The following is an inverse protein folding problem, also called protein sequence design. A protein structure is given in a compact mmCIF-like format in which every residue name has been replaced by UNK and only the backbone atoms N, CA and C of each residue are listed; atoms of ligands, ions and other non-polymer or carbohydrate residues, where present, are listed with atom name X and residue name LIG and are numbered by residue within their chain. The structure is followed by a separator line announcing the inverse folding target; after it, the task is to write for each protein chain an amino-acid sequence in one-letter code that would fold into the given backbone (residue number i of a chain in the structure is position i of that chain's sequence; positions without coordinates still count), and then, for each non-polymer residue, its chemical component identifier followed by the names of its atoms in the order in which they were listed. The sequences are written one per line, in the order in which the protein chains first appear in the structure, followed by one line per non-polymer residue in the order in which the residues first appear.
data_IF_096425021848
#
_entry.id   IF_096425021848
#
_cell.length_a   1.000
_cell.length_b   1.000
_cell.length_c   1.000
_cell.angle_alpha   90.00
_cell.angle_beta   90.00
_cell.angle_gamma   90.00
#
_symmetry.space_group_name_H-M   'P 1'
#
loop_
_entity.id
_entity.type
_entity.pdbx_description
1 polymer ?
#
# COMPACT_ATOMS: atom_id res chain seq x y z
N UNK A 1 -29.37 -25.77 9.81
CA UNK A 1 -29.96 -24.53 10.41
C UNK A 1 -29.17 -23.17 9.97
N UNK A 2 -29.78 -22.58 9.25
CA UNK A 2 -29.16 -21.36 8.95
C UNK A 2 -29.57 -20.33 9.98
N UNK A 3 -28.33 -19.94 10.58
CA UNK A 3 -28.79 -18.89 11.62
C UNK A 3 -28.55 -17.45 10.66
N UNK A 4 -30.27 -17.07 10.54
CA UNK A 4 -30.25 -15.54 9.96
C UNK A 4 -29.68 -14.74 11.13
N UNK A 5 -28.59 -13.69 10.41
CA UNK A 5 -28.20 -13.09 11.25
C UNK A 5 -29.08 -11.84 11.50
N UNK A 6 -29.54 -11.37 12.41
CA UNK A 6 -30.46 -10.12 12.67
C UNK A 6 -29.80 -9.00 12.46
N UNK A 7 -30.51 -8.14 11.64
CA UNK A 7 -30.22 -6.41 11.00
C UNK A 7 -29.43 -5.76 11.49
N UNK A 8 -28.26 -5.22 11.52
CA UNK A 8 -27.63 -4.51 12.32
C UNK A 8 -28.34 -3.33 12.74
N UNK A 9 -27.85 -2.86 13.85
CA UNK A 9 -28.65 -1.74 14.58
C UNK A 9 -28.88 -0.40 13.58
N UNK A 10 -29.13 0.32 13.56
CA UNK A 10 -29.17 2.02 13.31
C UNK A 10 -28.22 2.30 13.28
N UNK A 11 -27.05 2.36 12.13
CA UNK A 11 -26.51 3.42 12.85
C UNK A 11 -26.40 4.61 13.30
N UNK A 12 -25.96 5.33 14.32
CA UNK A 12 -26.53 6.63 15.15
C UNK A 12 -25.90 7.68 13.82
N UNK A 13 -26.79 8.59 13.52
CA UNK A 13 -26.42 9.97 12.80
C UNK A 13 -25.14 10.68 14.25
N UNK A 14 -24.32 10.95 13.42
CA UNK A 14 -23.02 11.75 14.06
C UNK A 14 -23.61 13.07 14.07
N UNK A 15 -23.81 13.59 14.50
CA UNK A 15 -24.18 15.77 14.15
C UNK A 15 -22.85 15.58 14.39
N UNK A 16 -22.16 16.63 12.97
CA UNK A 16 -20.92 16.98 12.67
C UNK A 16 -20.81 18.28 13.62
N UNK A 17 -20.18 17.73 15.06
CA UNK A 17 -19.45 18.72 15.71
C UNK A 17 -18.95 19.99 14.79
N UNK A 18 -19.15 21.00 15.22
CA UNK A 18 -18.81 22.26 14.17
C UNK A 18 -17.40 22.56 15.23
N UNK A 19 -16.14 22.07 15.00
CA UNK A 19 -14.85 22.02 15.62
C UNK A 19 -14.00 23.80 14.61
N UNK A 20 -14.12 24.59 15.16
CA UNK A 20 -13.81 25.74 15.11
C UNK A 20 -12.22 25.65 14.80
N UNK A 21 -12.14 25.59 13.64
CA UNK A 21 -10.39 25.38 12.91
C UNK A 21 -10.02 26.49 13.01
N UNK A 22 -8.46 26.68 13.77
CA UNK A 22 -7.95 27.70 13.96
C UNK A 22 -7.16 27.89 12.25
N UNK A 23 -6.52 29.38 12.58
CA UNK A 23 -6.31 29.75 11.10
C UNK A 23 -4.80 28.65 11.11
N UNK A 24 -3.91 28.17 11.98
CA UNK A 24 -2.78 27.20 11.78
C UNK A 24 -3.66 25.53 11.61
N UNK A 25 -4.71 25.37 11.93
CA UNK A 25 -5.29 24.31 11.61
C UNK A 25 -5.56 24.38 9.88
N UNK A 26 -6.17 25.17 9.57
CA UNK A 26 -6.37 25.61 7.72
C UNK A 26 -5.00 25.67 7.00
N UNK A 27 -3.66 26.50 7.47
CA UNK A 27 -2.77 26.10 7.15
C UNK A 27 -2.10 24.42 7.07
N UNK A 28 -1.82 24.16 8.13
CA UNK A 28 -1.32 22.98 7.87
C UNK A 28 -2.72 21.65 7.56
N UNK A 29 -3.71 21.82 7.55
CA UNK A 29 -4.35 21.12 6.80
C UNK A 29 -4.10 21.20 5.11
N UNK A 30 -4.19 22.31 4.80
CA UNK A 30 -3.43 22.82 3.07
C UNK A 30 -2.59 22.24 2.60
N UNK A 31 -1.24 22.23 3.53
CA UNK A 31 -0.21 21.67 3.07
C UNK A 31 0.15 19.99 3.36
N UNK A 32 -0.99 20.04 4.31
CA UNK A 32 -0.79 18.10 3.98
C UNK A 32 -1.97 17.66 2.94
N UNK A 33 -2.75 18.41 2.68
CA UNK A 33 -3.54 18.07 1.69
C UNK A 33 -2.72 18.14 0.33
N UNK A 34 -1.97 19.42 -0.29
CA UNK A 34 -0.95 20.09 -0.90
C UNK A 34 0.02 18.56 -1.17
N UNK A 35 0.50 17.96 0.25
CA UNK A 35 1.73 16.68 -0.38
C UNK A 35 1.15 15.75 -0.29
N UNK A 36 -0.09 14.99 0.33
CA UNK A 36 -0.79 14.00 0.47
C UNK A 36 -1.42 13.91 -1.01
N UNK A 37 -2.09 15.04 -1.46
CA UNK A 37 -2.58 15.01 -2.80
C UNK A 37 -1.62 15.01 -4.34
N UNK A 38 -0.42 14.87 -3.92
CA UNK A 38 0.73 15.63 -5.01
C UNK A 38 1.75 13.83 -4.87
N UNK A 39 1.68 13.01 -3.85
CA UNK A 39 2.40 11.84 -3.68
C UNK A 39 1.57 10.75 -3.52
N UNK A 40 2.37 9.60 -3.90
CA UNK A 40 1.64 8.31 -3.51
C UNK A 40 2.24 8.09 -2.16
N UNK A 41 1.03 7.55 -1.14
CA UNK A 41 1.14 7.81 -0.06
C UNK A 41 2.26 6.58 0.00
N UNK A 42 1.70 5.37 -0.26
CA UNK A 42 1.90 3.77 0.61
C UNK A 42 2.78 3.30 -0.70
N UNK A 43 3.49 2.56 -0.47
CA UNK A 43 4.03 1.75 -1.73
C UNK A 43 3.85 0.00 -1.64
N UNK A 44 3.50 -0.43 0.15
CA UNK A 44 2.85 -1.31 0.13
C UNK A 44 2.12 -1.08 1.34
N UNK A 45 1.27 -2.08 2.06
CA UNK A 45 0.57 -2.36 2.89
C UNK A 45 1.22 -3.46 3.32
N UNK A 46 1.71 -3.70 5.00
CA UNK A 46 2.19 -4.03 6.33
C UNK A 46 1.30 -4.70 6.96
N UNK A 47 0.36 -4.66 7.37
CA UNK A 47 -0.81 -5.44 8.03
C UNK A 47 -0.55 -6.99 8.09
N UNK A 48 -0.50 -7.59 8.63
CA UNK A 48 -0.85 -9.07 8.47
C UNK A 48 -2.54 -10.00 7.82
N UNK A 49 -2.30 -10.16 6.28
CA UNK A 49 -3.77 -10.90 6.51
C UNK A 49 -4.18 -11.64 7.05
N UNK A 50 -3.34 -12.76 7.37
CA UNK A 50 -4.10 -13.82 8.17
C UNK A 50 -4.90 -13.36 9.60
N UNK A 51 -4.63 -12.50 10.27
CA UNK A 51 -5.81 -12.06 11.30
C UNK A 51 -7.00 -11.32 9.73
N UNK A 52 -6.99 -10.69 8.97
CA UNK A 52 -7.93 -10.27 8.36
C UNK A 52 -8.85 -11.61 8.22
N UNK A 53 -8.31 -12.66 7.45
CA UNK A 53 -8.64 -13.68 6.92
C UNK A 53 -9.40 -14.46 8.22
N UNK A 54 -8.74 -14.68 9.36
CA UNK A 54 -9.22 -15.45 10.23
C UNK A 54 -10.82 -14.43 10.84
N UNK A 55 -10.77 -13.14 10.99
CA UNK A 55 -11.76 -12.04 11.14
C UNK A 55 -13.28 -11.92 10.14
N UNK A 56 -12.37 -12.02 9.21
CA UNK A 56 -13.57 -11.34 7.96
C UNK A 56 -14.21 -13.25 7.70
N UNK A 57 -13.45 -14.02 7.37
CA UNK A 57 -14.27 -15.13 7.15
C UNK A 57 -14.41 -15.19 5.40
N UNK A 58 -14.60 -14.43 4.54
CA UNK A 58 -14.35 -14.24 3.25
C UNK A 58 -14.76 -15.22 2.29
N UNK A 59 -16.17 -14.99 1.62
CA UNK A 59 -16.52 -16.34 1.02
C UNK A 59 -17.33 -15.47 -0.64
N UNK A 60 -17.89 -16.75 -1.67
CA UNK A 60 -17.92 -16.41 -3.01
C UNK A 60 -19.36 -15.25 -2.96
N UNK A 61 -20.02 -15.08 -1.50
CA UNK A 61 -21.13 -14.13 -1.55
C UNK A 61 -20.65 -13.02 -1.18
N UNK A 62 -19.78 -12.73 -0.78
CA UNK A 62 -19.07 -11.69 0.03
C UNK A 62 -18.79 -10.40 -0.73
N UNK A 63 -19.59 -9.15 -0.81
CA UNK A 63 -18.97 -8.03 -1.31
C UNK A 63 -18.53 -6.51 -0.54
N UNK A 64 -16.71 -6.45 -0.46
CA UNK A 64 -16.16 -5.86 0.24
C UNK A 64 -15.68 -4.56 -0.23
N UNK A 65 -15.66 -3.73 0.19
CA UNK A 65 -15.33 -2.40 0.31
C UNK A 65 -14.39 -2.23 0.89
N UNK A 66 -12.90 -1.77 0.60
CA UNK A 66 -11.62 -1.79 0.56
C UNK A 66 -11.03 -0.28 0.55
N UNK A 67 -10.38 0.36 1.35
CA UNK A 67 -9.64 1.52 1.08
C UNK A 67 -8.34 1.17 -0.11
N UNK A 68 -8.19 1.45 -0.54
CA UNK A 68 -7.56 1.07 -1.72
C UNK A 68 -5.41 0.76 -1.05
N UNK A 69 -5.48 2.00 -0.43
CA UNK A 69 -3.72 1.87 -0.31
C UNK A 69 -3.22 1.45 -1.35
N UNK A 70 -1.80 0.69 -0.89
CA UNK A 70 -1.13 0.20 -1.71
C UNK A 70 -1.40 -0.89 -2.38
N UNK A 71 -3.12 -1.51 -2.23
CA UNK A 71 -3.91 -2.78 -3.12
C UNK A 71 -3.75 -3.97 -2.50
N UNK A 72 -2.32 -4.16 -1.37
CA UNK A 72 -2.03 -5.64 -0.57
C UNK A 72 -3.70 -6.01 -0.59
N UNK A 73 -3.87 -5.44 0.57
CA UNK A 73 -4.73 -6.28 1.61
C UNK A 73 -5.86 -6.97 0.39
N UNK A 74 -6.14 -5.78 -0.72
CA UNK A 74 -7.56 -5.80 -1.72
C UNK A 74 -6.81 -7.50 -2.43
N UNK A 75 -5.83 -7.65 -2.74
CA UNK A 75 -5.48 -8.76 -3.63
C UNK A 75 -5.39 -9.82 -2.53
N UNK A 76 -5.19 -9.40 -1.50
CA UNK A 76 -4.76 -10.77 -0.72
C UNK A 76 -6.39 -11.20 -0.42
N UNK A 77 -7.14 -10.42 -0.13
CA UNK A 77 -8.54 -10.67 -0.01
C UNK A 77 -9.56 -11.68 -1.35
N UNK A 78 -8.96 -11.05 -2.70
CA UNK A 78 -9.20 -11.85 -3.70
C UNK A 78 -8.98 -12.94 -4.18
N UNK A 79 -7.96 -13.64 -2.76
CA UNK A 79 -7.36 -14.81 -3.24
C UNK A 79 -8.61 -15.62 -1.97
N UNK A 80 -9.58 -14.83 -1.42
CA UNK A 80 -11.02 -15.52 -0.95
C UNK A 80 -11.92 -16.14 -1.40
N UNK A 81 -11.85 -15.52 -2.71
CA UNK A 81 -12.36 -15.64 -3.88
C UNK A 81 -14.15 -14.67 -3.39
N UNK A 82 -13.97 -13.73 -3.05
CA UNK A 82 -14.95 -12.65 -2.85
C UNK A 82 -15.94 -12.23 -4.12
N UNK A 83 -17.56 -12.30 -4.22
CA UNK A 83 -17.90 -11.59 -5.24
C UNK A 83 -17.15 -10.29 -6.25
N UNK A 84 -16.99 -9.61 -5.00
CA UNK A 84 -16.61 -8.35 -5.61
C UNK A 84 -15.71 -7.40 -4.20
N UNK A 85 -14.90 -6.82 -5.05
CA UNK A 85 -13.60 -5.96 -3.65
C UNK A 85 -13.98 -4.86 -4.79
N UNK A 86 -14.36 -3.62 -3.98
CA UNK A 86 -14.40 -2.23 -4.52
C UNK A 86 -13.27 -1.72 -3.56
N UNK A 87 -12.26 -1.28 -4.41
CA UNK A 87 -11.11 -0.33 -4.18
C UNK A 87 -11.71 0.91 -4.01
N UNK A 88 -11.76 1.68 -3.12
CA UNK A 88 -11.99 3.24 -3.17
C UNK A 88 -10.74 4.20 -2.11
N UNK A 89 -10.06 4.93 -2.49
CA UNK A 89 -9.07 6.15 -2.33
C UNK A 89 -9.74 7.48 -2.62
N UNK A 90 -9.30 8.36 -1.47
CA UNK A 90 -9.38 9.78 -1.79
C UNK A 90 -7.93 10.01 -2.69
N UNK A 91 -7.30 9.24 -2.47
CA UNK A 91 -5.91 9.41 -3.60
C UNK A 91 -5.78 8.56 -4.39
N UNK A 92 -6.19 8.98 -5.83
CA UNK A 92 -6.37 8.48 -7.48
C UNK A 92 -4.84 7.71 -7.42
N UNK A 93 -3.86 8.07 -6.78
CA UNK A 93 -2.58 7.35 -7.35
C UNK A 93 -2.21 5.92 -6.38
N UNK A 94 -3.06 5.88 -5.06
CA UNK A 94 -3.01 4.34 -4.81
C UNK A 94 -3.88 3.61 -5.45
N UNK A 95 -5.05 4.16 -6.14
CA UNK A 95 -6.18 3.38 -7.17
C UNK A 95 -4.58 2.82 -8.67
N UNK A 96 -4.15 4.06 -9.06
CA UNK A 96 -2.84 3.79 -10.03
C UNK A 96 -2.41 2.70 -9.86
N UNK A 97 -1.53 2.49 -8.55
CA UNK A 97 -0.85 1.64 -7.68
C UNK A 97 -1.39 0.21 -7.83
N UNK A 98 -2.73 -0.12 -7.48
CA UNK A 98 -2.93 -1.05 -7.90
C UNK A 98 -3.63 -1.40 -8.95
N UNK A 99 -3.97 -0.47 -10.17
CA UNK A 99 -3.95 -0.88 -11.33
C UNK A 99 -2.63 -1.84 -11.95
N UNK A 100 -1.61 -1.09 -11.57
CA UNK A 100 -0.30 -1.46 -12.44
C UNK A 100 0.07 -2.78 -11.94
N UNK A 101 -0.06 -3.17 -10.37
CA UNK A 101 0.21 -4.42 -9.74
C UNK A 101 -0.68 -5.46 -11.07
N UNK A 102 -2.39 -5.16 -10.85
CA UNK A 102 -3.49 -5.85 -11.63
C UNK A 102 -2.63 -5.92 -12.80
N UNK A 103 -2.57 -5.51 -13.73
CA UNK A 103 -1.87 -5.37 -15.04
C UNK A 103 -1.10 -6.21 -15.28
N UNK A 104 0.50 -5.97 -14.25
CA UNK A 104 1.38 -6.71 -14.07
C UNK A 104 1.04 -8.63 -13.48
N UNK A 105 -0.08 -8.72 -12.53
CA UNK A 105 0.15 -10.21 -12.28
C UNK A 105 -1.29 -10.75 -13.61
N UNK A 106 -1.41 -9.97 -14.30
CA UNK A 106 -2.24 -10.62 -15.35
C UNK A 106 -1.50 -10.71 -16.94
N UNK A 107 -0.76 -9.86 -17.13
CA UNK A 107 0.39 -9.98 -18.20
C UNK A 107 1.42 -10.18 -17.99
N UNK A 108 2.85 -10.19 -16.42
CA UNK A 108 3.74 -10.78 -16.29
C UNK A 108 3.82 -12.14 -15.69
N UNK A 109 5.09 -12.54 -15.86
CA UNK A 109 5.48 -14.10 -15.37
C UNK A 109 5.99 -13.54 -14.37
N UNK A 110 5.61 -14.64 -12.87
CA UNK A 110 6.03 -14.60 -11.72
C UNK A 110 7.16 -13.46 -11.05
N UNK A 111 8.09 -13.99 -11.70
CA UNK A 111 9.58 -13.36 -11.52
C UNK A 111 10.03 -12.15 -11.97
N UNK A 112 9.20 -11.47 -13.33
CA UNK A 112 9.31 -10.15 -13.28
C UNK A 112 8.17 -9.28 -12.31
N UNK A 113 7.21 -10.19 -11.98
CA UNK A 113 6.31 -8.77 -11.07
C UNK A 113 7.38 -8.77 -9.98
N UNK A 114 7.93 -9.99 -9.44
CA UNK A 114 8.30 -10.24 -7.79
C UNK A 114 9.66 -8.94 -8.06
N UNK A 115 10.16 -9.45 -8.61
CA UNK A 115 11.57 -7.88 -8.84
C UNK A 115 10.71 -6.73 -8.88
N UNK A 116 9.70 -6.35 -10.16
CA UNK A 116 9.27 -4.86 -10.03
C UNK A 116 8.66 -4.65 -8.37
N UNK A 117 7.83 -5.53 -7.83
CA UNK A 117 7.10 -5.25 -6.52
C UNK A 117 7.69 -5.62 -5.46
N UNK A 118 8.05 -6.81 -5.17
CA UNK A 118 8.73 -7.56 -3.98
C UNK A 118 10.40 -7.23 -3.60
N UNK A 119 11.38 -6.77 -4.82
CA UNK A 119 12.56 -6.29 -4.99
C UNK A 119 12.25 -4.72 -4.93
N UNK A 120 11.47 -4.44 -5.91
CA UNK A 120 11.36 -2.83 -5.83
C UNK A 120 12.03 -2.42 -6.97
N UNK A 121 12.47 -2.94 -7.65
CA UNK A 121 13.49 -2.61 -8.93
C UNK A 121 13.69 -3.66 -10.15
N UNK A 122 13.39 -3.68 -11.23
CA UNK A 122 13.55 -4.27 -12.55
C UNK A 122 14.66 -3.46 -13.43
N UNK A 123 15.25 -3.86 -14.07
CA UNK A 123 16.27 -3.57 -15.28
C UNK A 123 15.42 -3.33 -16.76
N UNK A 124 14.72 -4.00 -17.20
CA UNK A 124 13.80 -3.66 -18.31
C UNK A 124 12.37 -3.37 -17.91
N UNK A 125 11.98 -2.80 -16.86
CA UNK A 125 10.70 -2.17 -16.43
C UNK A 125 10.45 -1.39 -17.53
N UNK A 126 11.03 -0.24 -17.69
CA UNK A 126 10.59 0.16 -18.90
C UNK A 126 10.32 0.06 -20.26
N UNK A 127 10.73 -1.15 -20.86
CA UNK A 127 9.75 -2.20 -21.93
C UNK A 127 9.03 -3.13 -21.23
N UNK A 128 9.00 -3.54 -20.60
CA UNK A 128 7.70 -4.36 -19.49
C UNK A 128 6.67 -3.23 -19.48
N UNK A 129 6.51 -1.91 -18.79
CA UNK A 129 5.52 -1.09 -18.86
C UNK A 129 5.00 -1.08 -20.43
N UNK A 130 5.87 -0.89 -20.86
CA UNK A 130 5.41 0.15 -22.40
C UNK A 130 4.57 -1.10 -22.91
N UNK A 131 5.42 -2.66 -23.42
CA UNK A 131 4.93 -3.38 -23.80
C UNK A 131 3.38 -3.83 -23.48
N UNK A 132 3.62 -4.27 -22.08
CA UNK A 132 2.77 -5.31 -21.17
C UNK A 132 1.83 -4.49 -20.19
N UNK A 133 2.55 -3.56 -19.37
CA UNK A 133 1.56 -2.82 -18.57
C UNK A 133 0.59 -1.75 -19.02
N UNK A 134 1.11 -0.88 -19.69
CA UNK A 134 0.66 0.16 -20.06
C UNK A 134 -0.83 0.74 -21.07
N UNK A 135 -1.21 -0.47 -21.48
CA UNK A 135 -2.47 -0.74 -21.65
C UNK A 135 -3.87 -1.00 -21.07
N UNK A 136 -3.10 -1.81 -20.09
CA UNK A 136 -4.23 -2.03 -19.36
C UNK A 136 -4.72 -0.90 -18.04
N UNK A 137 -3.97 0.04 -18.10
CA UNK A 137 -3.99 1.30 -17.46
C UNK A 137 -5.39 2.12 -17.66
N UNK A 138 -6.24 2.55 -16.67
CA UNK A 138 -6.69 3.91 -17.25
C UNK A 138 -5.63 4.89 -17.21
N UNK A 139 -6.69 5.80 -18.14
CA UNK A 139 -6.25 7.67 -18.49
C UNK A 139 -4.93 7.92 -17.05
N UNK A 140 -5.74 8.10 -15.96
CA UNK A 140 -5.08 8.85 -14.92
C UNK A 140 -3.84 8.04 -14.71
N UNK A 141 -4.02 6.08 -14.50
CA UNK A 141 -2.99 5.61 -13.85
C UNK A 141 -1.55 5.55 -14.82
N UNK A 142 -2.13 5.92 -16.79
CA UNK A 142 -1.06 5.91 -17.34
C UNK A 142 -0.08 7.35 -17.16
N UNK A 143 -0.84 8.23 -17.03
CA UNK A 143 -0.54 9.48 -17.02
C UNK A 143 0.59 9.83 -16.05
N UNK A 144 -0.24 9.27 -14.63
CA UNK A 144 0.86 9.25 -13.49
C UNK A 144 2.09 8.17 -13.85
N UNK A 145 1.58 6.96 -14.03
CA UNK A 145 3.13 6.05 -14.27
C UNK A 145 4.26 6.18 -15.42
N UNK A 146 4.02 6.68 -16.85
CA UNK A 146 4.64 7.25 -17.65
C UNK A 146 5.52 8.24 -17.13
N UNK A 147 5.26 9.22 -15.89
CA UNK A 147 6.33 10.78 -15.26
C UNK A 147 7.13 9.60 -14.23
N UNK A 148 6.58 8.60 -13.23
CA UNK A 148 7.20 7.71 -12.39
C UNK A 148 7.42 6.70 -12.78
N UNK A 149 8.27 5.86 -14.26
CA UNK A 149 8.91 4.34 -14.60
C UNK A 149 10.12 4.55 -13.60
N UNK A 150 10.72 5.06 -13.60
CA UNK A 150 12.16 5.48 -13.16
C UNK A 150 12.12 5.23 -12.00
N UNK A 151 10.93 5.02 -10.99
CA UNK A 151 10.96 4.40 -9.72
C UNK A 151 11.52 2.97 -9.62
N UNK A 152 11.05 2.36 -10.43
CA UNK A 152 11.45 0.84 -11.02
C UNK A 152 12.76 0.76 -11.34
N UNK A 153 13.74 1.45 -11.81
CA UNK A 153 14.71 1.63 -12.55
C UNK A 153 15.73 1.69 -11.82
N UNK A 154 16.12 2.67 -10.90
CA UNK A 154 17.02 2.52 -9.97
C UNK A 154 17.55 1.76 -8.99
N UNK A 155 18.82 1.27 -9.30
CA UNK A 155 19.67 0.66 -8.64
C UNK A 155 19.88 1.51 -7.15
N UNK A 156 19.76 2.50 -7.05
CA UNK A 156 19.92 3.04 -5.78
C UNK A 156 18.59 3.64 -4.87
N UNK A 157 18.02 3.25 -5.25
CA UNK A 157 16.66 3.48 -4.93
C UNK A 157 15.87 2.79 -5.03
N UNK A 158 14.98 1.23 -4.83
CA UNK A 158 13.79 0.90 -5.21
C UNK A 158 12.62 1.65 -5.15
N UNK A 159 11.58 1.46 -5.47
CA UNK A 159 10.15 1.62 -5.80
C UNK A 159 9.93 1.90 -4.17
N UNK A 160 10.07 1.23 -3.25
CA UNK A 160 9.68 1.46 -1.45
C UNK A 160 10.95 2.84 -1.00
N UNK A 161 11.69 3.53 -2.02
CA UNK A 161 12.40 4.78 -1.92
C UNK A 161 11.99 5.68 -2.69
N UNK A 162 10.20 5.66 -2.81
CA UNK A 162 10.14 6.91 -3.60
C UNK A 162 8.26 7.34 -3.52
N UNK A 163 8.24 7.89 -3.25
CA UNK A 163 6.66 8.80 -2.86
C UNK A 163 6.89 8.73 -1.42
N UNK A 164 5.92 9.77 -0.55
CA UNK A 164 5.65 9.93 0.91
C UNK A 164 6.17 8.77 1.53
N UNK A 165 5.90 7.58 2.03
CA UNK A 165 6.54 6.74 2.72
C UNK A 165 7.76 6.25 2.27
N UNK A 166 8.32 6.53 0.70
CA UNK A 166 10.01 6.92 0.61
C UNK A 166 10.92 7.54 1.63
N UNK A 167 10.06 8.68 1.26
CA UNK A 167 10.59 9.85 2.06
C UNK A 167 11.31 9.75 3.15
N UNK A 168 10.04 9.13 3.72
CA UNK A 168 9.76 8.71 5.63
C UNK A 168 10.85 7.24 5.73
N UNK A 169 11.07 6.77 4.54
CA UNK A 169 12.32 5.78 4.98
C UNK A 169 13.46 6.28 4.50
N UNK A 170 13.65 7.34 3.91
CA UNK A 170 15.22 7.64 3.58
C UNK A 170 15.23 8.19 4.72
N UNK A 171 14.60 9.43 5.37
CA UNK A 171 14.72 9.83 6.50
C UNK A 171 15.28 9.06 7.70
N UNK A 172 14.37 7.97 8.00
CA UNK A 172 14.93 6.84 9.07
C UNK A 172 15.93 6.32 8.66
N UNK A 173 16.26 5.87 7.22
CA UNK A 173 17.54 4.91 7.01
C UNK A 173 19.05 6.05 7.15
N UNK A 174 18.76 7.78 7.13
CA UNK A 174 19.40 8.48 7.29
C UNK A 174 19.90 8.52 8.86
N UNK A 175 18.55 8.92 9.88
CA UNK A 175 18.73 8.40 10.91
C UNK A 175 19.54 7.20 11.75
N UNK A 176 19.25 5.90 11.29
CA UNK A 176 19.78 4.96 12.12
C UNK A 176 21.00 5.12 11.59
N UNK A 177 21.82 5.77 10.35
CA UNK A 177 23.33 6.02 10.33
C UNK A 177 23.95 6.65 11.25
N UNK A 178 22.92 7.62 12.01
CA UNK A 178 23.96 8.34 13.26
C UNK A 178 23.79 7.62 14.25
N UNK A 179 23.20 6.69 14.50
CA UNK A 179 22.41 5.93 15.67
C UNK A 179 22.97 4.09 15.23
N UNK A 180 24.68 3.54 15.22
CA UNK A 180 24.70 2.77 15.17
C UNK A 180 24.68 1.08 15.71
N UNK A 181 24.10 1.82 16.92
CA UNK A 181 24.00 0.90 17.95
C UNK A 181 22.54 0.50 17.88
N UNK A 182 21.55 1.18 17.78
CA UNK A 182 20.34 1.10 17.18
C UNK A 182 20.01 0.35 16.35
N UNK A 183 20.48 0.66 15.26
CA UNK A 183 20.74 0.13 13.92
C UNK A 183 21.34 -1.43 13.94
N UNK A 184 22.09 -1.85 14.42
CA UNK A 184 22.70 -3.15 14.72
C UNK A 184 21.61 -4.29 15.61
N UNK A 185 20.73 -3.69 16.75
CA UNK A 185 19.89 -3.94 17.76
C UNK A 185 18.47 -4.03 16.48
N UNK A 186 18.34 -3.19 15.65
CA UNK A 186 16.61 -3.51 15.16
C UNK A 186 17.54 -4.22 13.95
N UNK A 187 18.19 -4.10 13.20
CA UNK A 187 18.68 -5.70 12.46
C UNK A 187 18.76 -6.52 13.48
N UNK A 188 18.95 -6.92 14.14
CA UNK A 188 18.84 -8.27 15.05
C UNK A 188 17.65 -8.91 15.27
N UNK A 189 17.11 -7.31 15.97
CA UNK A 189 15.51 -7.97 16.24
C UNK A 189 15.15 -8.54 14.63
N UNK A 190 14.95 -7.74 13.67
CA UNK A 190 14.32 -8.05 12.38
C UNK A 190 14.96 -9.53 12.07
N UNK A 191 16.00 -10.13 11.71
CA UNK A 191 16.58 -11.41 11.45
C UNK A 191 16.29 -12.49 12.47
N UNK A 192 15.85 -12.11 13.53
CA UNK A 192 15.47 -13.28 14.96
C UNK A 192 14.42 -14.09 13.78
N UNK A 193 15.10 -15.36 13.99
CA UNK A 193 14.36 -16.44 13.81
C UNK A 193 13.01 -17.02 14.30
N UNK A 194 12.97 -16.65 15.78
CA UNK A 194 11.94 -17.25 16.21
C UNK A 194 11.62 -16.21 17.58
N UNK A 195 10.64 -15.94 18.36
CA UNK A 195 9.79 -15.51 18.88
C UNK A 195 10.54 -14.82 20.67
N UNK A 196 11.60 -16.04 20.52
CA UNK A 196 12.14 -16.23 22.15
C UNK A 196 13.96 -15.56 21.57
N UNK A 197 14.42 -15.49 20.40
CA UNK A 197 15.61 -14.50 20.23
C UNK A 197 15.06 -13.05 19.78
N UNK A 198 14.26 -12.88 19.39
CA UNK A 198 13.24 -11.82 19.26
C UNK A 198 13.37 -10.98 21.01
N UNK A 199 12.80 -11.16 21.56
CA UNK A 199 12.55 -11.35 22.97
C UNK A 199 13.75 -11.25 24.16
N UNK A 200 15.04 -11.76 23.55
CA UNK A 200 16.20 -11.43 23.93
C UNK A 200 16.87 -10.13 23.84
N UNK A 201 16.44 -9.64 23.06
CA UNK A 201 17.00 -8.59 21.82
C UNK A 201 16.29 -7.32 22.69
N UNK A 202 14.95 -7.63 22.99
CA UNK A 202 13.99 -6.65 23.55
C UNK A 202 13.22 -6.86 24.50
#
# INVERSE_FOLDING_TARGET
MAARLSPAPPIATIEPQATRHSLRDRLDRRLFNAIWSRNLVYNTCWEDPAVDRQALQLGADDVVLVITSAGCNALDYALRGPKRIHCVDANPRQNALLELKLAAIRTLAFEDFFRIFGEGYHPRFECLYLEHLRTELSPFARDWWDRHRHWFTSRRGSFYFHGLSGVVARCVRGWFRSQPKLHAATIDLLDARDVEEQRRIY
#
